data_IF_499691470384
#
_entry.id   IF_499691470384
#
_cell.length_a   1.000
_cell.length_b   1.000
_cell.length_c   1.000
_cell.angle_alpha   90.00
_cell.angle_beta   90.00
_cell.angle_gamma   90.00
#
_symmetry.space_group_name_H-M   'P 1'
#
loop_
_entity.id
_entity.type
_entity.pdbx_description
1 polymer ?
#
# COMPACT_ATOMS: atom_id res chain seq x y z
N UNK A 1 -16.89 41.82 1.11
CA UNK A 1 -16.34 40.38 0.72
C UNK A 1 -16.66 39.24 0.36
N UNK A 2 -17.39 39.28 -1.20
CA UNK A 2 -17.66 38.38 -1.90
C UNK A 2 -16.78 36.91 -1.54
N UNK A 3 -17.78 36.05 -0.38
CA UNK A 3 -16.94 34.70 -0.60
C UNK A 3 -17.72 34.25 -1.77
N UNK A 4 -16.56 33.47 -2.35
CA UNK A 4 -16.82 32.98 -3.40
C UNK A 4 -18.00 32.08 -3.26
N UNK A 5 -18.96 31.79 -4.82
CA UNK A 5 -20.10 30.82 -4.56
C UNK A 5 -19.83 29.15 -4.32
N UNK A 6 -18.43 29.10 -4.75
CA UNK A 6 -17.91 27.85 -4.16
C UNK A 6 -18.16 27.33 -2.89
N UNK A 7 -17.15 28.93 -2.00
CA UNK A 7 -16.98 28.54 -0.53
C UNK A 7 -18.40 28.11 -0.06
N UNK A 8 -19.85 28.60 -0.24
CA UNK A 8 -21.01 28.63 0.29
C UNK A 8 -21.23 27.01 0.12
N UNK A 9 -20.90 25.84 -0.55
CA UNK A 9 -21.26 24.77 -1.16
C UNK A 9 -20.76 23.77 0.26
N UNK A 10 -19.33 24.05 0.32
CA UNK A 10 -18.92 23.64 1.68
C UNK A 10 -19.13 23.40 3.48
N UNK A 11 -19.76 24.91 2.81
CA UNK A 11 -20.43 25.24 4.54
C UNK A 11 -22.24 24.41 4.77
N UNK A 12 -22.46 24.28 3.49
CA UNK A 12 -23.84 23.46 4.09
C UNK A 12 -23.34 22.20 3.74
N UNK A 13 -22.21 20.96 3.57
CA UNK A 13 -22.00 19.65 3.87
C UNK A 13 -21.90 19.38 5.19
N UNK A 14 -23.13 18.32 5.76
CA UNK A 14 -22.29 17.60 6.95
C UNK A 14 -21.46 17.15 6.89
N UNK A 15 -20.54 17.37 8.00
CA UNK A 15 -19.13 16.75 8.41
C UNK A 15 -19.00 15.72 8.33
N UNK A 16 -19.81 14.81 8.55
CA UNK A 16 -19.28 13.30 7.98
C UNK A 16 -19.11 12.88 6.66
N UNK A 17 -19.41 13.75 5.74
CA UNK A 17 -19.39 13.70 4.63
C UNK A 17 -17.94 14.46 4.01
N UNK A 18 -17.84 15.59 5.02
CA UNK A 18 -16.56 16.62 5.05
C UNK A 18 -15.22 15.48 5.42
N UNK A 19 -15.48 14.92 6.02
CA UNK A 19 -14.49 13.84 6.65
C UNK A 19 -14.37 12.64 5.77
N UNK A 20 -15.44 11.95 5.19
CA UNK A 20 -15.05 11.07 3.74
C UNK A 20 -14.72 11.42 2.59
N UNK A 21 -14.47 13.13 2.23
CA UNK A 21 -14.05 12.91 1.49
C UNK A 21 -12.63 13.96 2.02
N UNK A 22 -12.15 13.89 2.95
CA UNK A 22 -10.79 14.43 3.73
C UNK A 22 -10.09 13.26 3.71
N UNK A 23 -10.72 12.21 3.82
CA UNK A 23 -9.88 10.90 3.82
C UNK A 23 -9.02 10.02 2.73
N UNK A 24 -9.87 10.73 1.48
CA UNK A 24 -9.79 9.98 0.53
C UNK A 24 -8.31 11.32 -0.81
N UNK A 25 -8.56 12.32 0.19
CA UNK A 25 -7.54 13.14 -0.18
C UNK A 25 -6.01 12.74 -0.12
N UNK A 26 -4.97 13.42 -0.74
CA UNK A 26 -3.47 13.01 -0.56
C UNK A 26 -3.41 14.44 0.62
N UNK A 27 -1.85 14.04 1.54
CA UNK A 27 -1.79 15.05 2.55
C UNK A 27 -2.23 16.90 2.00
N UNK A 28 -1.49 17.31 0.57
CA UNK A 28 -1.30 18.13 -0.03
C UNK A 28 -2.50 18.72 -0.18
N UNK A 29 -3.60 18.45 -0.87
CA UNK A 29 -5.24 18.35 -1.14
C UNK A 29 -5.63 18.81 0.05
N UNK A 30 -5.55 17.75 0.97
CA UNK A 30 -5.99 17.51 2.34
C UNK A 30 -6.02 18.57 2.72
N UNK A 31 -4.51 19.07 3.07
CA UNK A 31 -4.29 20.66 3.84
C UNK A 31 -4.70 22.18 3.28
N UNK A 32 -4.52 21.84 1.34
CA UNK A 32 -5.62 22.80 0.95
C UNK A 32 -6.68 23.01 1.27
N UNK A 33 -7.69 21.82 1.21
CA UNK A 33 -9.07 21.93 2.13
C UNK A 33 -9.11 22.89 3.05
N UNK A 34 -8.00 22.50 4.36
CA UNK A 34 -8.18 22.95 5.57
C UNK A 34 -8.05 24.31 5.72
N UNK A 35 -7.01 25.15 4.80
CA UNK A 35 -6.73 26.27 4.39
C UNK A 35 -8.44 26.76 3.60
N UNK A 36 -8.96 26.24 2.93
CA UNK A 36 -9.75 26.63 1.97
C UNK A 36 -11.15 27.24 2.89
N UNK A 37 -11.51 27.47 4.45
CA UNK A 37 -12.42 28.03 4.74
C UNK A 37 -11.88 27.54 6.11
N UNK A 38 -12.29 28.14 7.60
CA UNK A 38 -12.26 28.55 8.67
C UNK A 38 -12.89 27.72 9.62
N UNK A 39 -14.31 27.19 8.93
CA UNK A 39 -14.68 26.01 9.46
C UNK A 39 -14.53 24.41 9.08
N UNK A 40 -13.98 24.24 7.62
CA UNK A 40 -13.22 22.71 7.37
C UNK A 40 -11.66 22.89 8.11
N UNK A 41 -11.41 24.04 9.10
CA UNK A 41 -10.11 23.70 9.81
C UNK A 41 -10.58 23.25 10.69
N UNK A 42 -11.70 23.71 11.81
CA UNK A 42 -11.66 23.08 12.80
C UNK A 42 -12.59 21.80 13.06
N UNK A 43 -13.54 21.83 11.80
CA UNK A 43 -14.02 20.79 11.65
C UNK A 43 -13.30 19.41 11.73
N UNK A 44 -12.51 19.37 10.32
CA UNK A 44 -11.15 18.28 9.93
C UNK A 44 -10.26 18.18 11.39
N UNK A 45 -9.65 19.30 11.85
CA UNK A 45 -8.30 19.18 12.80
C UNK A 45 -8.74 18.53 13.71
N UNK A 46 -10.24 18.83 14.41
CA UNK A 46 -10.77 17.67 15.16
C UNK A 46 -10.95 16.24 14.82
N UNK A 47 -10.82 15.60 13.69
CA UNK A 47 -11.49 14.00 13.37
C UNK A 47 -10.26 13.61 13.24
N UNK A 48 -10.01 12.65 14.01
CA UNK A 48 -8.75 11.76 14.40
C UNK A 48 -8.99 10.67 13.09
N UNK A 49 -10.33 10.40 12.92
CA UNK A 49 -10.29 9.70 11.54
C UNK A 49 -9.62 9.84 10.17
N UNK A 50 -9.51 11.37 10.03
CA UNK A 50 -8.80 11.65 8.61
C UNK A 50 -7.33 11.40 8.90
N UNK A 51 -6.24 11.96 9.88
CA UNK A 51 -5.24 11.24 10.15
C UNK A 51 -4.85 10.35 10.29
N UNK A 52 -5.37 9.29 10.61
CA UNK A 52 -5.01 7.88 10.64
C UNK A 52 -4.02 7.64 9.64
N UNK A 53 -4.67 7.44 8.08
CA UNK A 53 -3.77 7.21 6.68
C UNK A 53 -3.55 8.04 6.24
N UNK A 54 -2.25 8.90 5.62
CA UNK A 54 -1.70 9.53 4.69
C UNK A 54 -1.48 9.26 3.60
N UNK A 55 -1.98 10.03 2.63
CA UNK A 55 -1.66 9.47 1.17
C UNK A 55 -0.54 10.85 0.41
N UNK A 56 0.67 10.28 0.08
CA UNK A 56 1.12 11.40 -0.71
C UNK A 56 1.46 11.02 -2.26
N UNK A 57 1.02 11.83 -2.64
CA UNK A 57 1.50 12.24 -4.10
C UNK A 57 2.11 13.17 -4.48
N UNK A 58 3.72 12.84 -4.82
CA UNK A 58 4.64 13.69 -5.34
C UNK A 58 4.57 14.12 -6.59
N UNK A 59 4.30 13.70 -7.76
CA UNK A 59 4.08 13.63 -8.76
C UNK A 59 3.20 14.87 -9.27
N UNK A 60 2.20 15.17 -8.29
CA UNK A 60 1.38 16.28 -8.54
C UNK A 60 1.44 17.77 -7.80
N UNK A 61 2.28 17.54 -6.56
CA UNK A 61 2.83 18.62 -5.50
C UNK A 61 3.25 19.22 -5.55
N UNK A 62 4.56 18.64 -6.14
CA UNK A 62 6.24 18.27 -6.07
C UNK A 62 7.27 18.51 -4.52
N UNK A 63 8.11 17.93 -4.03
CA UNK A 63 8.54 17.68 -2.30
C UNK A 63 8.57 19.42 -1.82
N UNK A 64 8.57 20.17 -2.34
CA UNK A 64 8.32 21.62 -1.53
C UNK A 64 7.10 21.42 -0.64
N UNK A 65 6.02 20.90 -1.41
CA UNK A 65 4.21 21.24 -0.79
C UNK A 65 4.56 19.89 0.34
N UNK A 66 5.03 18.51 -0.15
CA UNK A 66 4.70 17.61 0.64
C UNK A 66 5.71 17.94 2.14
N UNK A 67 7.02 18.53 2.11
CA UNK A 67 7.87 19.23 2.99
C UNK A 67 7.00 19.99 3.69
N UNK A 68 6.25 21.59 3.03
CA UNK A 68 5.55 22.19 3.68
C UNK A 68 4.14 21.57 4.66
N UNK A 69 3.42 20.42 3.92
CA UNK A 69 2.50 19.66 4.63
C UNK A 69 3.11 18.86 6.15
N UNK A 70 4.59 18.36 5.83
CA UNK A 70 4.91 17.62 7.00
C UNK A 70 5.00 18.46 8.20
N UNK A 71 5.78 19.86 7.51
CA UNK A 71 6.08 20.85 8.50
C UNK A 71 4.84 21.09 9.50
N UNK A 72 3.86 20.66 8.92
CA UNK A 72 2.41 21.34 10.12
C UNK A 72 2.25 20.66 11.42
N UNK A 73 2.42 18.89 11.16
CA UNK A 73 2.66 18.10 11.61
C UNK A 73 3.48 18.08 12.79
N UNK A 74 3.28 19.15 14.04
CA UNK A 74 4.24 19.99 14.82
C UNK A 74 3.28 19.42 16.17
N UNK A 75 4.34 19.08 17.32
CA UNK A 75 3.83 18.66 19.00
C UNK A 75 3.54 20.05 19.36
N UNK A 76 3.67 21.16 19.33
CA UNK A 76 3.18 22.61 19.90
C UNK A 76 2.21 22.98 19.34
N UNK A 77 1.36 22.47 18.45
CA UNK A 77 0.53 22.95 18.15
C UNK A 77 -1.04 22.27 18.55
N UNK A 78 -1.23 21.69 20.01
CA UNK A 78 -2.04 21.29 20.96
C UNK A 78 -2.87 20.06 20.09
N UNK A 79 -2.81 19.81 18.69
CA UNK A 79 -3.85 18.70 18.47
C UNK A 79 -3.27 16.98 18.41
N UNK A 80 -1.87 17.38 18.66
CA UNK A 80 -1.02 15.67 18.78
C UNK A 80 -1.36 14.82 17.49
N UNK A 81 -1.58 15.70 16.17
CA UNK A 81 -1.99 14.43 14.99
C UNK A 81 -0.96 14.22 15.02
N UNK A 82 0.66 14.33 15.09
CA UNK A 82 1.50 13.30 14.62
C UNK A 82 1.19 11.88 15.30
N UNK A 83 0.60 11.70 16.11
CA UNK A 83 0.42 10.82 17.65
C UNK A 83 -0.92 9.66 16.59
N UNK A 84 -1.61 10.59 15.69
CA UNK A 84 -2.58 9.84 15.40
C UNK A 84 -2.74 8.64 13.74
N UNK A 85 -1.54 9.51 13.46
CA UNK A 85 -1.13 8.61 11.86
C UNK A 85 -0.43 6.89 12.63
N UNK A 86 -1.26 6.24 11.79
CA UNK A 86 -1.12 4.78 12.13
C UNK A 86 -0.68 4.41 10.66
N UNK A 87 -1.20 4.59 9.38
CA UNK A 87 -0.66 4.07 8.11
C UNK A 87 -0.24 6.01 7.28
N UNK A 88 0.95 4.88 6.54
CA UNK A 88 1.72 6.05 5.44
C UNK A 88 1.64 5.38 3.80
N UNK A 89 1.38 5.95 3.00
CA UNK A 89 1.36 5.55 1.68
C UNK A 89 2.03 6.62 0.67
N UNK A 90 3.19 5.91 0.50
CA UNK A 90 4.12 6.87 -0.68
C UNK A 90 4.51 6.24 -2.41
N UNK A 91 3.18 5.38 -2.45
CA UNK A 91 3.93 4.58 -3.86
C UNK A 91 3.68 4.97 -5.08
N UNK A 92 4.54 4.56 -5.93
CA UNK A 92 4.67 5.54 -6.55
C UNK A 92 5.47 6.21 -6.86
N UNK A 93 5.88 7.02 -5.57
CA UNK A 93 7.06 8.09 -5.31
C UNK A 93 8.72 8.01 -5.84
N UNK A 94 8.57 8.36 -6.94
CA UNK A 94 10.19 8.07 -7.03
C UNK A 94 11.31 9.48 -7.43
N UNK A 95 10.74 9.98 -6.42
CA UNK A 95 11.70 10.71 -5.57
C UNK A 95 13.13 10.52 -4.77
N UNK A 96 14.01 10.64 -4.90
CA UNK A 96 15.13 10.19 -4.19
C UNK A 96 15.33 11.57 -3.28
N UNK A 97 15.01 12.28 -3.06
CA UNK A 97 15.63 13.40 -2.03
C UNK A 97 14.20 13.32 -0.79
N UNK A 98 13.36 12.15 -0.73
CA UNK A 98 12.47 11.95 0.12
C UNK A 98 12.77 10.17 0.76
N UNK A 99 13.28 9.67 1.88
CA UNK A 99 13.25 8.50 2.19
C UNK A 99 12.35 7.87 3.02
N UNK A 100 11.32 7.12 2.51
CA UNK A 100 10.09 6.70 3.51
C UNK A 100 10.65 6.29 4.91
N UNK A 101 11.85 6.27 5.09
CA UNK A 101 12.43 5.94 6.73
C UNK A 101 12.17 7.10 7.51
N UNK A 102 12.15 8.13 6.85
CA UNK A 102 11.30 9.61 7.90
C UNK A 102 10.42 9.84 8.32
N UNK A 103 9.37 8.77 7.58
CA UNK A 103 8.16 8.59 7.97
C UNK A 103 8.20 7.73 9.65
N UNK A 104 8.58 6.59 9.71
CA UNK A 104 8.97 6.05 11.03
C UNK A 104 9.59 7.16 11.92
N UNK A 105 10.65 8.06 11.73
CA UNK A 105 11.13 9.16 12.49
C UNK A 105 9.76 10.25 13.12
N UNK A 106 8.63 10.26 11.88
CA UNK A 106 8.16 11.38 11.69
C UNK A 106 6.91 11.35 12.41
N UNK A 107 6.32 9.95 12.78
CA UNK A 107 5.21 9.51 12.98
C UNK A 107 5.41 8.20 14.29
N UNK A 108 4.65 9.01 15.10
CA UNK A 108 5.84 7.69 16.23
C UNK A 108 4.91 6.43 16.41
N UNK A 109 3.36 6.56 15.87
CA UNK A 109 2.36 5.34 16.46
C UNK A 109 1.94 4.73 14.60
N UNK A 110 2.74 4.77 13.89
CA UNK A 110 3.30 4.17 12.56
C UNK A 110 3.45 3.16 12.48
N UNK A 111 1.95 2.23 11.86
CA UNK A 111 2.08 0.98 11.81
C UNK A 111 2.13 0.09 10.39
N UNK A 112 1.65 1.02 9.79
CA UNK A 112 1.84 0.77 7.57
C UNK A 112 2.52 1.87 7.45
N UNK A 113 3.28 1.41 6.60
CA UNK A 113 4.22 1.92 5.87
C UNK A 113 4.21 1.39 4.01
N UNK A 114 3.72 1.88 3.39
CA UNK A 114 3.71 1.57 1.71
C UNK A 114 4.57 2.75 0.94
N UNK A 115 5.40 2.17 0.29
CA UNK A 115 6.44 2.77 -0.73
C UNK A 115 6.55 2.28 -1.84
N UNK A 116 5.64 1.07 -1.95
CA UNK A 116 5.24 0.29 -3.42
C UNK A 116 5.89 1.34 -4.63
N UNK A 117 6.34 0.52 -5.70
CA UNK A 117 7.05 0.90 -6.98
C UNK A 117 7.55 2.20 -7.06
N UNK A 118 8.63 2.31 -6.41
CA UNK A 118 9.84 3.55 -6.55
C UNK A 118 11.29 2.49 -7.20
N UNK A 119 11.06 3.11 -8.65
CA UNK A 119 11.56 2.24 -8.96
C UNK A 119 13.31 2.19 -8.75
N UNK A 120 14.15 3.49 -8.67
CA UNK A 120 15.08 4.00 -8.62
C UNK A 120 15.38 4.21 -7.28
N UNK A 121 14.89 4.51 -5.64
CA UNK A 121 15.23 5.01 -4.66
C UNK A 121 14.83 4.09 -3.24
N UNK A 122 14.36 2.59 -3.98
CA UNK A 122 14.82 1.60 -2.89
C UNK A 122 16.03 1.08 -2.98
N UNK A 123 16.76 1.50 -1.98
CA UNK A 123 18.04 1.00 -1.35
C UNK A 123 18.44 0.37 -0.18
N UNK A 124 18.10 -0.67 0.22
CA UNK A 124 17.70 -1.37 1.80
C UNK A 124 19.02 -1.59 2.28
N UNK A 125 20.28 -1.65 1.49
CA UNK A 125 21.72 -1.74 2.02
C UNK A 125 21.95 -0.12 2.85
N UNK A 126 21.47 1.12 2.22
CA UNK A 126 21.54 2.26 2.87
C UNK A 126 20.35 2.60 3.76
N UNK A 127 19.54 2.24 3.44
CA UNK A 127 18.51 2.03 4.58
C UNK A 127 18.35 1.69 5.59
N UNK A 128 18.75 0.24 5.87
CA UNK A 128 19.62 -0.40 6.94
C UNK A 128 20.83 0.20 7.32
N UNK A 129 21.63 1.02 7.07
CA UNK A 129 22.89 1.82 7.48
C UNK A 129 21.74 2.64 8.51
N UNK A 130 21.15 3.71 7.72
CA UNK A 130 20.55 4.99 8.71
C UNK A 130 20.04 4.10 9.51
N UNK A 131 18.97 3.18 9.49
CA UNK A 131 18.10 2.56 10.75
C UNK A 131 19.30 2.11 12.05
N UNK A 132 20.00 1.24 11.40
CA UNK A 132 21.48 0.82 12.41
C UNK A 132 21.67 2.45 12.99
N UNK A 133 22.03 3.77 12.31
CA UNK A 133 22.72 4.74 12.76
C UNK A 133 21.37 5.00 13.68
N UNK A 134 20.13 5.62 13.16
CA UNK A 134 19.19 5.62 14.15
C UNK A 134 19.08 4.70 15.84
N UNK A 135 19.66 3.83 15.44
CA UNK A 135 19.47 2.99 16.55
C UNK A 135 20.43 2.95 17.53
N UNK A 136 21.43 3.20 17.20
CA UNK A 136 22.92 3.78 17.96
C UNK A 136 22.65 4.85 18.57
N UNK A 137 22.05 5.58 17.90
CA UNK A 137 22.08 7.20 18.58
C UNK A 137 20.64 7.22 19.49
N UNK A 138 19.84 6.13 19.42
CA UNK A 138 18.61 6.32 20.43
C UNK A 138 17.73 6.86 20.07
N UNK A 139 17.62 7.49 19.16
CA UNK A 139 16.64 8.48 18.18
C UNK A 139 15.23 7.82 17.67
N UNK A 140 15.35 6.67 17.15
CA UNK A 140 14.27 5.34 17.19
C UNK A 140 14.27 4.55 18.44
N UNK A 141 13.13 5.00 19.52
CA UNK A 141 12.84 3.95 20.35
C UNK A 141 11.38 3.55 20.29
N UNK A 142 10.83 2.59 20.20
CA UNK A 142 9.38 2.27 20.41
C UNK A 142 8.68 2.46 18.89
N UNK A 143 9.29 2.05 17.91
CA UNK A 143 8.66 1.85 16.59
C UNK A 143 7.42 0.81 16.69
N UNK A 144 6.14 1.46 16.41
CA UNK A 144 5.04 0.25 16.06
C UNK A 144 4.84 -0.52 14.76
N UNK A 145 5.30 -0.56 13.85
CA UNK A 145 5.73 -0.84 12.95
C UNK A 145 5.38 -2.23 12.43
N UNK A 146 3.82 -2.54 11.42
CA UNK A 146 3.69 -3.79 11.73
C UNK A 146 3.78 -4.32 10.08
N UNK A 147 3.49 -3.71 9.34
CA UNK A 147 3.92 -3.68 7.90
C UNK A 147 4.54 -2.93 7.50
N UNK A 148 5.54 -3.04 6.44
CA UNK A 148 6.25 -2.35 5.28
C UNK A 148 6.45 -2.87 3.58
N UNK A 149 5.40 -2.10 2.97
CA UNK A 149 5.74 -2.47 1.84
C UNK A 149 6.77 -2.08 0.88
N UNK A 150 7.44 -2.10 -0.03
CA UNK A 150 8.20 -1.17 -1.34
C UNK A 150 8.67 -1.98 -2.40
N UNK A 151 7.92 -2.98 -2.75
CA UNK A 151 8.08 -3.85 -3.90
C UNK A 151 8.01 -2.73 -5.10
N UNK A 152 8.73 -3.50 -6.18
CA UNK A 152 8.47 -3.20 -7.01
C UNK A 152 9.15 -4.23 -8.30
N UNK A 153 8.36 -3.88 -9.60
CA UNK A 153 8.57 -5.01 -10.60
C UNK A 153 9.65 -5.59 -11.33
N UNK A 154 10.45 -4.38 -11.46
CA UNK A 154 11.86 -4.57 -11.31
C UNK A 154 13.39 -5.58 -10.28
N UNK A 155 12.66 -5.36 -8.95
CA UNK A 155 12.95 -6.16 -8.59
C UNK A 155 12.98 -7.90 -7.97
N UNK A 156 14.08 -8.19 -9.03
CA UNK A 156 14.11 -9.33 -9.26
C UNK A 156 14.87 -10.06 -7.98
N UNK A 157 15.82 -9.40 -7.89
CA UNK A 157 16.61 -9.84 -6.82
C UNK A 157 17.30 -9.04 -5.39
N UNK A 158 16.85 -9.53 -4.19
CA UNK A 158 17.82 -8.14 -3.00
C UNK A 158 18.58 -8.70 -2.15
N UNK A 159 19.78 -9.05 -1.87
CA UNK A 159 20.68 -8.77 -1.45
C UNK A 159 20.26 -8.89 0.29
N UNK A 160 20.07 -7.70 0.25
CA UNK A 160 19.86 -7.07 1.91
C UNK A 160 18.71 -7.28 2.45
N UNK A 161 17.61 -8.21 1.94
CA UNK A 161 15.99 -8.32 2.49
C UNK A 161 15.96 -9.09 3.85
N UNK A 162 16.81 -9.51 4.13
CA UNK A 162 16.98 -10.62 5.55
C UNK A 162 17.52 -9.55 6.67
N UNK A 163 19.25 -8.49 6.23
CA UNK A 163 19.82 -7.58 6.78
C UNK A 163 18.80 -6.32 7.55
N UNK A 164 17.53 -6.12 6.35
CA UNK A 164 17.08 -5.05 6.47
C UNK A 164 15.60 -5.42 7.18
N UNK A 165 15.20 -6.52 7.13
CA UNK A 165 13.99 -7.23 8.09
C UNK A 165 14.43 -7.02 9.31
N UNK A 166 15.54 -8.00 9.93
CA UNK A 166 15.95 -7.95 10.81
C UNK A 166 16.33 -6.87 11.86
N UNK A 167 16.49 -5.64 11.26
CA UNK A 167 16.86 -4.22 11.47
C UNK A 167 15.59 -3.84 11.75
N UNK A 168 14.53 -4.49 10.80
CA UNK A 168 13.61 -3.33 11.47
C UNK A 168 12.22 -4.28 12.20
N UNK A 169 12.70 -5.52 12.75
CA UNK A 169 11.97 -6.22 13.79
C UNK A 169 13.37 -5.64 15.22
N UNK A 170 13.93 -5.51 15.32
CA UNK A 170 15.15 -5.21 16.30
C UNK A 170 14.47 -3.86 16.48
N UNK A 171 14.19 -3.16 16.17
CA UNK A 171 13.77 -1.71 15.91
C UNK A 171 12.73 -1.73 16.99
N UNK A 172 11.51 -2.76 16.49
CA UNK A 172 10.06 -2.92 17.34
C UNK A 172 10.21 -3.65 18.87
N UNK A 173 11.06 -4.41 18.96
CA UNK A 173 11.33 -4.85 19.91
C UNK A 173 12.30 -4.21 21.20
N UNK A 174 12.63 -3.56 20.96
CA UNK A 174 13.00 -2.57 21.85
C UNK A 174 12.14 -2.43 23.25
N UNK A 175 13.10 -2.37 24.42
CA UNK A 175 12.19 -2.64 25.38
C UNK A 175 11.46 -0.92 25.75
N UNK A 176 10.23 -1.37 26.39
CA UNK A 176 8.91 -0.45 26.54
C UNK A 176 8.05 -0.49 25.69
N UNK A 177 7.99 -0.93 24.81
CA UNK A 177 6.60 -0.74 23.33
C UNK A 177 5.64 -1.44 23.30
N UNK A 178 5.70 -3.02 24.47
CA UNK A 178 5.01 -3.99 24.38
C UNK A 178 4.51 -4.30 26.06
N UNK A 179 2.92 -4.30 26.27
CA UNK A 179 2.49 -4.68 27.43
C UNK A 179 2.29 -6.36 27.00
N UNK A 180 3.07 -7.29 27.62
CA UNK A 180 2.44 -8.75 27.25
C UNK A 180 2.12 -9.97 26.10
N UNK A 181 1.70 -9.12 24.99
CA UNK A 181 1.76 -9.36 23.68
C UNK A 181 2.43 -9.95 23.10
N UNK A 182 2.73 -10.82 22.49
CA UNK A 182 3.32 -11.73 21.51
C UNK A 182 4.35 -11.28 20.59
N UNK A 183 5.39 -11.82 20.62
CA UNK A 183 6.74 -10.70 19.40
C UNK A 183 5.69 -10.74 18.10
N UNK A 184 5.47 -9.59 17.89
CA UNK A 184 5.10 -8.94 16.43
C UNK A 184 6.05 -9.07 15.46
N UNK A 185 5.97 -9.73 14.82
CA UNK A 185 6.95 -9.73 13.82
C UNK A 185 6.56 -8.25 11.97
N UNK A 186 7.84 -7.91 12.28
CA UNK A 186 7.17 -7.11 10.84
C UNK A 186 7.01 -7.36 9.55
N UNK A 187 5.56 -7.42 9.06
CA UNK A 187 5.19 -7.90 7.94
C UNK A 187 5.38 -7.12 6.50
N UNK A 188 6.54 -7.98 5.60
CA UNK A 188 7.07 -7.25 4.10
C UNK A 188 6.12 -7.54 3.16
N UNK A 189 6.00 -6.99 2.03
CA UNK A 189 5.11 -7.40 0.56
C UNK A 189 6.01 -8.07 -0.33
N UNK A 190 7.09 -8.28 0.21
CA UNK A 190 7.93 -9.63 -0.23
C UNK A 190 8.71 -10.90 0.29
N UNK A 191 8.63 -11.46 -0.77
CA UNK A 191 9.34 -13.18 -0.32
C UNK A 191 10.32 -13.54 -1.17
N UNK A 192 11.10 -14.81 -0.47
CA UNK A 192 12.02 -15.46 -1.47
C UNK A 192 11.02 -16.07 -2.24
N UNK A 193 11.34 -16.50 -3.68
CA UNK A 193 10.92 -17.59 -4.37
C UNK A 193 11.07 -18.90 -3.73
N UNK A 194 10.02 -19.97 -3.80
CA UNK A 194 9.70 -20.65 -2.92
C UNK A 194 9.62 -20.52 -1.41
N UNK A 195 9.29 -19.63 -0.85
CA UNK A 195 9.59 -19.22 0.56
C UNK A 195 8.25 -19.86 1.55
N UNK A 196 8.93 -21.24 2.29
CA UNK A 196 7.93 -22.32 2.78
C UNK A 196 7.03 -21.38 3.89
N UNK A 197 7.48 -20.02 4.27
CA UNK A 197 6.71 -19.26 5.52
C UNK A 197 5.38 -18.92 4.98
N UNK A 198 5.25 -18.42 3.63
CA UNK A 198 4.20 -18.25 3.19
C UNK A 198 3.03 -19.14 2.96
N UNK A 199 3.05 -20.76 2.79
CA UNK A 199 2.10 -21.51 2.56
C UNK A 199 1.20 -21.37 3.44
N UNK A 200 1.60 -21.17 4.56
CA UNK A 200 0.58 -21.12 6.00
C UNK A 200 -0.28 -20.45 5.99
N UNK A 201 0.12 -18.44 5.32
CA UNK A 201 -0.77 -17.92 5.11
C UNK A 201 -1.78 -17.72 4.78
N UNK A 202 -1.57 -18.83 3.61
CA UNK A 202 -2.54 -18.59 2.72
C UNK A 202 -3.68 -19.45 2.46
N UNK A 203 -3.70 -20.50 3.18
CA UNK A 203 -4.39 -21.92 4.22
C UNK A 203 -5.58 -20.91 4.72
N UNK A 204 -5.45 -19.91 5.71
CA UNK A 204 -6.31 -19.24 6.39
C UNK A 204 -7.80 -18.38 5.46
N UNK A 205 -7.20 -18.19 4.54
CA UNK A 205 -7.88 -17.41 3.49
C UNK A 205 -8.96 -17.97 2.23
N UNK A 206 -8.13 -18.85 2.19
CA UNK A 206 -9.05 -20.20 0.93
C UNK A 206 -9.78 -20.29 1.80
N UNK A 207 -10.21 -21.12 2.95
CA UNK A 207 -10.93 -21.96 3.70
C UNK A 207 -12.46 -21.44 4.28
N UNK A 208 -12.39 -19.89 4.41
CA UNK A 208 -13.86 -19.46 4.17
C UNK A 208 -14.64 -19.25 2.97
N UNK A 209 -14.20 -19.64 1.79
CA UNK A 209 -14.87 -19.53 0.98
C UNK A 209 -15.41 -20.84 -0.21
N UNK A 210 -14.98 -21.63 0.44
CA UNK A 210 -15.39 -23.12 0.18
C UNK A 210 -16.17 -23.95 1.01
N UNK A 211 -17.33 -23.83 1.29
CA UNK A 211 -18.22 -24.89 2.00
C UNK A 211 -19.40 -25.13 0.39
N UNK A 212 -18.56 -26.37 0.11
CA UNK A 212 -19.24 -26.85 -1.31
C UNK A 212 -18.66 -27.29 -2.12
N UNK A 213 -18.42 -28.75 -1.77
CA UNK A 213 -18.35 -29.99 -2.85
C UNK A 213 -16.91 -30.52 -2.43
N UNK A 214 -17.07 -31.63 -1.47
CA UNK A 214 -16.46 -33.10 -2.09
C UNK A 214 -15.42 -33.40 -2.62
N UNK A 215 -14.23 -33.99 -2.22
CA UNK A 215 -13.11 -34.63 -2.45
C UNK A 215 -13.00 -35.66 -3.90
N UNK A 216 -11.55 -34.70 -4.42
CA UNK A 216 -10.94 -35.80 -5.11
C UNK A 216 -9.41 -35.00 -5.17
N UNK A 217 -8.89 -36.51 -3.95
CA UNK A 217 -7.50 -36.43 -3.52
C UNK A 217 -6.49 -36.56 -4.66
N UNK A 218 -6.35 -35.99 -5.67
CA UNK A 218 -5.11 -36.04 -6.89
C UNK A 218 -4.04 -35.50 -6.09
N UNK A 219 -3.34 -36.63 -5.75
CA UNK A 219 -1.77 -36.00 -5.36
C UNK A 219 -0.84 -36.42 -6.63
N UNK A 220 -1.33 -34.93 -7.25
CA UNK A 220 -0.02 -34.81 -8.53
C UNK A 220 1.15 -35.01 -7.85
N UNK A 221 2.01 -36.13 -8.51
CA UNK A 221 3.23 -35.99 -8.58
C UNK A 221 3.65 -35.70 -9.97
N UNK A 222 4.13 -33.85 -9.47
CA UNK A 222 4.91 -33.31 -10.51
C UNK A 222 6.12 -34.46 -10.64
N UNK A 223 7.19 -34.26 -11.72
CA UNK A 223 8.17 -34.48 -11.54
C UNK A 223 9.07 -33.83 -10.43
N UNK A 224 9.75 -34.29 -10.04
CA UNK A 224 11.03 -33.21 -9.17
C UNK A 224 11.92 -32.09 -9.79
N UNK A 225 11.07 -31.05 -10.83
CA UNK A 225 11.23 -29.71 -11.57
C UNK A 225 12.30 -29.22 -9.80
N UNK A 226 13.89 -29.88 -9.82
CA UNK A 226 15.21 -29.35 -9.67
C UNK A 226 14.58 -27.57 -8.64
N UNK A 227 14.22 -28.09 -7.68
CA UNK A 227 14.23 -27.10 -6.45
C UNK A 227 15.77 -26.48 -6.52
N UNK A 228 16.14 -25.97 -8.00
CA UNK A 228 17.35 -25.03 -6.87
C UNK A 228 17.13 -24.25 -5.98
N UNK A 229 18.09 -25.14 -5.05
CA UNK A 229 18.09 -24.72 -3.72
C UNK A 229 18.80 -23.39 -3.40
N UNK A 230 18.81 -22.57 -4.68
CA UNK A 230 19.48 -21.38 -4.85
C UNK A 230 18.27 -20.03 -5.64
N UNK A 231 17.75 -20.31 -5.51
CA UNK A 231 16.49 -18.86 -6.38
C UNK A 231 16.87 -18.02 -5.28
N UNK A 232 17.48 -17.09 -5.61
CA UNK A 232 17.46 -15.50 -4.79
C UNK A 232 16.64 -14.52 -5.11
N UNK A 233 16.01 -14.86 -6.00
CA UNK A 233 14.83 -13.96 -6.68
C UNK A 233 13.76 -13.74 -5.60
N UNK A 234 13.37 -12.44 -5.60
CA UNK A 234 11.85 -12.09 -4.73
C UNK A 234 10.91 -12.40 -5.71
N UNK A 235 9.77 -11.91 -4.91
CA UNK A 235 8.40 -12.08 -5.49
C UNK A 235 7.50 -11.25 -4.52
N UNK A 236 6.49 -10.68 -5.19
CA UNK A 236 5.57 -10.11 -4.05
C UNK A 236 4.50 -10.97 -3.77
N UNK A 237 4.47 -10.98 -2.49
CA UNK A 237 3.58 -11.80 -1.51
C UNK A 237 1.76 -11.74 -2.32
N UNK A 238 1.22 -10.25 -3.09
CA UNK A 238 0.11 -10.05 -3.81
C UNK A 238 0.66 -10.37 -4.68
N UNK A 239 1.24 -11.48 -5.57
CA UNK A 239 1.52 -11.66 -6.73
C UNK A 239 0.33 -12.47 -6.96
N UNK A 240 -0.69 -12.24 -7.82
CA UNK A 240 -1.68 -13.18 -8.72
C UNK A 240 -1.17 -13.13 -9.98
N UNK A 241 -1.56 -14.46 -10.45
CA UNK A 241 -1.99 -14.91 -11.90
C UNK A 241 -2.74 -13.72 -12.85
N UNK A 242 -2.26 -13.50 -13.69
CA UNK A 242 -3.04 -12.65 -14.37
C UNK A 242 -4.32 -13.03 -15.26
N UNK A 243 -4.55 -14.98 -15.52
CA UNK A 243 -5.58 -15.39 -15.83
C UNK A 243 -6.50 -15.29 -14.92
N UNK A 244 -6.46 -16.26 -13.80
CA UNK A 244 -6.93 -17.27 -12.96
C UNK A 244 -7.03 -16.25 -11.54
N UNK A 245 -6.29 -15.25 -11.64
CA UNK A 245 -6.39 -14.90 -10.47
C UNK A 245 -5.49 -15.45 -8.99
N UNK A 246 -4.89 -16.17 -9.19
CA UNK A 246 -4.62 -17.63 -8.55
C UNK A 246 -3.40 -16.98 -7.57
N UNK A 247 -2.97 -17.05 -6.57
CA UNK A 247 -1.73 -16.54 -5.90
C UNK A 247 -0.07 -17.11 -6.10
N UNK A 248 0.61 -16.22 -6.18
CA UNK A 248 2.25 -17.04 -6.97
C UNK A 248 3.40 -16.98 -5.77
N UNK A 249 3.36 -18.40 -5.10
CA UNK A 249 4.77 -18.44 -4.46
C UNK A 249 6.21 -18.23 -5.40
N UNK A 250 5.99 -19.05 -6.51
CA UNK A 250 7.36 -19.04 -7.28
C UNK A 250 7.56 -17.86 -8.11
N UNK A 251 8.58 -17.44 -8.66
CA UNK A 251 9.57 -16.24 -9.41
C UNK A 251 8.84 -16.99 -10.81
N UNK A 252 8.43 -16.09 -11.91
CA UNK A 252 8.24 -16.85 -13.02
C UNK A 252 9.50 -17.58 -13.91
N UNK A 253 10.46 -17.64 -13.29
CA UNK A 253 11.29 -18.74 -14.09
C UNK A 253 11.83 -19.54 -13.65
N UNK A 254 11.54 -19.81 -12.55
CA UNK A 254 11.25 -21.09 -11.32
C UNK A 254 9.99 -22.28 -11.67
N UNK A 255 8.78 -21.02 -12.16
CA UNK A 255 7.79 -21.84 -12.32
C UNK A 255 6.98 -20.99 -13.64
N UNK A 256 7.22 -21.08 -14.34
CA UNK A 256 7.08 -20.68 -15.95
C UNK A 256 5.53 -20.63 -16.08
N UNK A 257 4.40 -22.01 -15.56
CA UNK A 257 3.51 -21.71 -15.81
C UNK A 257 2.20 -21.79 -14.57
N UNK A 258 1.12 -21.20 -14.94
CA UNK A 258 0.03 -21.18 -13.61
C UNK A 258 0.22 -22.33 -13.08
N UNK A 259 0.09 -22.84 -11.36
CA UNK A 259 0.33 -24.12 -11.13
C UNK A 259 -1.68 -24.34 -11.26
N UNK A 260 -2.49 -23.03 -11.47
CA UNK A 260 -3.76 -23.90 -11.33
C UNK A 260 -4.36 -23.52 -12.86
N UNK A 261 -4.14 -22.61 -13.84
CA UNK A 261 -4.59 -22.37 -15.32
C UNK A 261 -3.95 -22.62 -16.11
N UNK A 262 -2.40 -23.36 -15.98
CA UNK A 262 -1.43 -23.50 -16.93
C UNK A 262 -1.05 -22.49 -17.33
N UNK A 263 -1.61 -21.58 -18.12
CA UNK A 263 -1.40 -20.28 -18.56
C UNK A 263 0.26 -20.19 -18.62
N UNK A 264 1.49 -19.54 -19.05
CA UNK A 264 2.11 -19.21 -19.49
C UNK A 264 2.13 -17.76 -18.38
N UNK A 265 3.01 -17.94 -17.76
CA UNK A 265 3.35 -16.44 -16.94
C UNK A 265 4.39 -15.75 -17.45
N UNK A 266 3.86 -14.41 -17.15
CA UNK A 266 4.83 -13.34 -17.89
C UNK A 266 5.46 -12.77 -16.50
N UNK A 267 6.79 -11.99 -16.99
CA UNK A 267 7.50 -11.32 -15.95
C UNK A 267 6.16 -9.86 -14.86
N UNK A 268 6.63 -9.85 -13.67
CA UNK A 268 5.51 -9.06 -12.98
C UNK A 268 5.56 -7.73 -12.91
N UNK A 269 5.81 -7.37 -14.64
CA UNK A 269 5.29 -5.95 -14.97
C UNK A 269 4.41 -6.49 -16.07
N UNK A 270 4.66 -7.10 -16.90
CA UNK A 270 3.57 -7.45 -17.58
C UNK A 270 2.58 -8.22 -17.36
N UNK A 271 2.40 -9.25 -16.43
CA UNK A 271 1.60 -9.75 -15.49
C UNK A 271 0.45 -8.52 -14.93
N UNK A 272 1.06 -7.22 -13.99
CA UNK A 272 0.37 -6.16 -13.32
C UNK A 272 -0.26 -5.64 -14.40
N UNK A 273 0.14 -5.51 -15.62
CA UNK A 273 -0.13 -4.39 -16.94
C UNK A 273 -1.49 -5.53 -17.23
N UNK A 274 -1.35 -6.91 -17.89
CA UNK A 274 -2.47 -7.33 -17.88
C UNK A 274 -3.77 -7.60 -17.05
N UNK A 275 -3.67 -7.76 -15.91
CA UNK A 275 -4.33 -7.67 -14.37
C UNK A 275 -5.20 -5.95 -15.11
N UNK A 276 -4.27 -5.48 -14.83
CA UNK A 276 -5.05 -3.89 -14.51
C UNK A 276 -6.01 -3.44 -16.13
N UNK A 277 -5.47 -4.20 -17.24
CA UNK A 277 -6.30 -4.37 -18.36
C UNK A 277 -7.60 -4.61 -18.31
N UNK A 278 -7.18 -5.83 -17.92
CA UNK A 278 -8.67 -7.00 -17.50
C UNK A 278 -9.53 -6.44 -16.43
N UNK A 279 -9.10 -5.87 -15.00
CA UNK A 279 -10.01 -5.04 -14.49
C UNK A 279 -10.34 -3.97 -15.17
N UNK A 280 -9.70 -3.13 -16.07
CA UNK A 280 -10.34 -1.80 -16.87
C UNK A 280 -11.71 -2.51 -17.76
N UNK A 281 -11.26 -3.28 -18.23
CA UNK A 281 -12.80 -4.30 -19.15
C UNK A 281 -13.63 -4.48 -18.37
N UNK A 282 -13.40 -5.40 -17.13
CA UNK A 282 -14.40 -5.78 -16.23
C UNK A 282 -15.20 -4.52 -15.82
N UNK A 283 -14.83 -3.48 -15.66
CA UNK A 283 -15.76 -2.56 -15.11
C UNK A 283 -16.12 -1.30 -16.10
N UNK A 284 -15.55 -1.45 -17.07
CA UNK A 284 -16.61 -0.76 -18.65
C UNK A 284 -17.77 -1.79 -18.78
N UNK A 285 -17.64 -3.53 -18.71
CA UNK A 285 -18.54 -3.88 -18.81
C UNK A 285 -19.38 -3.87 -17.61
N UNK A 286 -19.59 -2.84 -16.68
CA UNK A 286 -19.99 -3.29 -15.42
C UNK A 286 -21.02 -1.52 -15.42
N UNK A 287 -19.93 -0.33 -16.21
CA UNK A 287 -20.71 0.66 -15.93
C UNK A 287 -21.20 0.83 -17.62
N UNK A 288 -21.87 -0.52 -18.63
CA UNK A 288 -22.92 -0.18 -19.53
C UNK A 288 -23.92 -0.70 -18.75
N UNK A 289 -24.90 0.03 -18.16
CA UNK A 289 -26.45 -0.50 -18.57
C UNK A 289 -27.36 -1.08 -19.95
N UNK A 290 -26.56 -2.01 -19.68
CA UNK A 290 -27.59 -2.62 -21.47
C UNK A 290 -29.17 -2.39 -21.53
N UNK A 291 -29.49 -1.20 -20.69
CA UNK A 291 -31.00 -1.09 -20.49
C UNK A 291 -31.08 0.69 -21.11
N UNK A 292 -29.98 1.31 -21.17
CA UNK A 292 -30.07 2.77 -20.91
C UNK A 292 -29.67 3.60 -22.38
N UNK A 293 -28.90 2.89 -23.36
CA UNK A 293 -28.96 3.92 -24.31
C UNK A 293 -30.13 3.80 -25.32
N UNK A 294 -31.47 3.35 -25.55
CA UNK A 294 -32.36 2.97 -26.33
C UNK A 294 -33.26 4.48 -25.97
N UNK A 295 -33.13 4.55 -24.84
CA UNK A 295 -34.47 5.82 -24.58
C UNK A 295 -33.21 7.26 -24.89
N UNK A 296 -32.24 7.12 -24.66
CA UNK A 296 -31.49 8.36 -24.76
C UNK A 296 -31.35 8.72 -26.60
N UNK A 297 -30.95 7.72 -27.28
CA UNK A 297 -31.70 7.06 -28.40
C UNK A 297 -32.65 8.00 -29.20
N UNK A 298 -33.60 7.86 -28.62
CA UNK A 298 -35.29 7.88 -28.72
C UNK A 298 -35.48 9.05 -28.35
N UNK A 299 -34.96 9.61 -27.55
CA UNK A 299 -34.96 11.02 -27.32
C UNK A 299 -34.27 12.33 -28.11
N UNK A 300 -32.73 11.95 -28.57
CA UNK A 300 -32.14 12.53 -29.33
C UNK A 300 -32.71 12.96 -31.23
N UNK A 301 -33.42 11.02 -31.44
CA UNK A 301 -34.16 11.98 -32.26
C UNK A 301 -35.48 12.18 -32.57
N UNK A 302 -36.06 13.02 -31.77
CA UNK A 302 -37.41 14.07 -31.70
C UNK A 302 -36.73 15.36 -31.90
N UNK A 303 -35.38 15.53 -32.56
CA UNK A 303 -33.95 16.86 -32.57
C UNK A 303 -34.33 16.78 -33.97
N UNK A 304 -34.20 15.84 -34.78
CA UNK A 304 -34.22 15.59 -36.05
C UNK A 304 -35.63 15.68 -37.03
#
# INVERSE_FOLDING_TARGET
MAVSQQSAILLQLPIELLESIGSELDICSLWNLLDSCTHCRYSLLASTRIWKRLVFFLDIHGLHAVYAALRRFRDDNGHGLRQLVEEVVMDGTDDSMISPLVMLVKFPRLRILSAKHRRFNTNLQADTKLLRDFLIRNRLKGITLERYSFYHHYMDTEPHLEEFHSMLESLCQTPGCHGDDERRQVQLDIKRCADPSTAQSGRFQDLELRHGYVDMEQVFHYPDTIIDDKCRRVVSKDAKCWVCDAALNYCWHCQPHCPQCRSKRLSPLANDTKRKQKLQLGKRRQLLPDAMDQELQEQFRLFE
#
